data_IF_836324340272
#
_entry.id   IF_836324340272
#
_cell.length_a   1.000
_cell.length_b   1.000
_cell.length_c   1.000
_cell.angle_alpha   90.00
_cell.angle_beta   90.00
_cell.angle_gamma   90.00
#
_symmetry.space_group_name_H-M   'P 1'
#
loop_
_entity.id
_entity.type
_entity.pdbx_description
1 polymer ?
#
# COMPACT_ATOMS: atom_id res chain seq x y z
N UNK A 1 11.65 1.90 12.12
CA UNK A 1 10.92 0.71 11.27
C UNK A 1 9.70 -0.04 12.30
N UNK A 2 8.56 1.04 11.47
CA UNK A 2 6.80 0.61 12.08
C UNK A 2 6.71 -0.75 12.20
N UNK A 3 6.94 -1.66 11.04
CA UNK A 3 6.58 -2.86 10.65
C UNK A 3 7.08 -3.78 12.00
N UNK A 4 8.46 -3.68 12.62
CA UNK A 4 8.86 -4.30 13.36
C UNK A 4 7.94 -4.51 14.68
N UNK A 5 7.25 -3.33 14.79
CA UNK A 5 6.28 -3.15 15.67
C UNK A 5 4.87 -4.20 15.71
N UNK A 6 4.80 -4.51 14.72
CA UNK A 6 3.95 -5.53 14.25
C UNK A 6 2.49 -4.75 14.75
N UNK A 7 2.06 -3.95 14.77
CA UNK A 7 1.09 -3.42 15.28
C UNK A 7 -0.36 -3.91 14.57
N UNK A 8 -0.03 -4.22 13.29
CA UNK A 8 -1.30 -4.18 12.07
C UNK A 8 -0.86 -5.88 12.27
N UNK A 9 -0.17 -6.58 12.85
CA UNK A 9 -0.16 -8.21 12.75
C UNK A 9 0.22 -8.95 11.55
N UNK A 10 0.74 -8.25 10.74
CA UNK A 10 1.08 -8.87 9.39
C UNK A 10 2.71 -9.20 9.26
N UNK A 11 3.73 -8.71 10.14
CA UNK A 11 4.78 -8.99 10.09
C UNK A 11 5.44 -10.42 10.31
N UNK A 12 6.46 -10.77 8.95
CA UNK A 12 6.95 -12.04 8.76
C UNK A 12 5.38 -13.08 8.61
N UNK A 13 4.51 -12.63 8.18
CA UNK A 13 3.25 -13.68 7.80
C UNK A 13 3.20 -13.06 6.71
N UNK A 14 3.12 -12.38 5.62
CA UNK A 14 3.31 -12.19 3.74
C UNK A 14 5.03 -11.99 2.94
N UNK A 15 4.39 -12.17 2.00
CA UNK A 15 5.26 -11.76 0.78
C UNK A 15 5.59 -10.46 0.61
N UNK A 16 4.52 -9.94 0.96
CA UNK A 16 4.14 -8.20 0.71
C UNK A 16 5.13 -7.41 2.24
N UNK A 17 5.18 -8.26 2.95
CA UNK A 17 5.19 -7.98 4.38
C UNK A 17 6.71 -7.73 4.69
N UNK A 18 7.34 -7.15 5.98
CA UNK A 18 8.67 -7.46 5.78
C UNK A 18 8.37 -8.82 7.04
N UNK A 19 9.40 -9.28 6.88
CA UNK A 19 10.92 -9.75 6.04
C UNK A 19 10.82 -10.25 4.46
N UNK A 20 9.68 -10.67 4.11
CA UNK A 20 9.48 -11.10 3.21
C UNK A 20 9.53 -10.44 2.13
N UNK A 21 9.45 -9.04 2.01
CA UNK A 21 9.78 -7.94 1.06
C UNK A 21 10.98 -7.30 1.37
N UNK A 22 11.66 -7.65 1.98
CA UNK A 22 13.35 -7.58 1.97
C UNK A 22 12.90 -6.63 3.76
N UNK A 23 14.42 -6.62 4.00
CA UNK A 23 14.75 -5.57 5.04
C UNK A 23 14.40 -3.79 4.65
N UNK A 24 14.07 -2.60 5.67
CA UNK A 24 13.90 -1.54 5.32
C UNK A 24 15.35 -0.78 4.20
N UNK A 25 16.44 -1.49 4.35
CA UNK A 25 17.42 -0.89 3.49
C UNK A 25 17.21 -1.62 2.17
N UNK A 26 17.24 -2.55 2.13
CA UNK A 26 16.33 -3.16 0.77
C UNK A 26 15.84 -2.40 -0.33
N UNK A 27 14.41 -2.20 0.76
CA UNK A 27 13.19 -1.18 0.37
C UNK A 27 13.92 0.12 -0.05
N UNK A 28 14.99 0.78 1.21
CA UNK A 28 15.27 1.91 0.60
C UNK A 28 16.06 2.10 -0.72
N UNK A 29 16.90 0.64 -1.05
CA UNK A 29 17.37 0.61 -2.07
C UNK A 29 17.17 0.60 -3.56
N UNK A 30 16.54 0.05 -3.38
CA UNK A 30 14.95 0.07 -4.49
C UNK A 30 14.08 1.53 -4.90
N UNK A 31 13.72 1.97 -3.81
CA UNK A 31 13.12 3.57 -3.86
C UNK A 31 14.06 4.50 -4.69
N UNK A 32 15.53 4.39 -4.52
CA UNK A 32 16.75 5.00 -5.15
C UNK A 32 16.87 4.90 -6.42
N UNK A 33 16.24 3.53 -6.78
CA UNK A 33 15.82 3.36 -8.62
C UNK A 33 14.96 5.07 -9.29
N UNK A 34 13.63 4.82 -8.08
CA UNK A 34 12.78 6.05 -8.87
C UNK A 34 13.30 7.65 -8.80
N UNK A 35 12.93 8.36 -9.74
CA UNK A 35 12.26 9.67 -9.61
C UNK A 35 11.38 10.04 -9.80
N UNK A 36 10.16 9.74 -10.24
CA UNK A 36 8.64 10.11 -10.38
C UNK A 36 7.65 9.03 -9.58
N UNK A 37 6.72 9.65 -8.89
CA UNK A 37 5.46 8.83 -8.52
C UNK A 37 4.32 9.46 -9.01
N UNK A 38 3.17 8.58 -8.14
CA UNK A 38 1.88 9.09 -8.83
C UNK A 38 1.06 8.82 -7.09
N UNK A 39 0.71 9.77 -6.44
CA UNK A 39 -0.26 9.12 -5.13
C UNK A 39 -1.57 9.19 -5.59
N UNK A 40 -2.69 8.11 -5.14
CA UNK A 40 -3.63 7.87 -4.77
C UNK A 40 -4.51 7.52 -3.70
N UNK A 41 -5.69 8.81 -3.78
CA UNK A 41 -6.69 8.78 -2.50
C UNK A 41 -7.84 8.45 -2.79
N UNK A 42 -8.57 7.77 -1.61
CA UNK A 42 -9.61 7.77 -2.23
C UNK A 42 -10.41 7.95 -0.50
N UNK A 43 -11.42 9.26 -0.21
CA UNK A 43 -11.60 9.57 0.33
C UNK A 43 -13.05 9.88 0.58
N UNK A 44 -14.01 9.29 1.85
CA UNK A 44 -15.51 8.98 1.71
C UNK A 44 -15.78 9.18 3.14
N UNK A 45 -17.28 9.46 3.21
CA UNK A 45 -17.75 9.83 4.54
C UNK A 45 -18.76 8.43 4.99
N UNK A 46 -18.43 8.61 6.76
CA UNK A 46 -18.32 7.94 7.45
C UNK A 46 -19.82 7.97 8.82
N UNK A 47 -20.19 7.33 9.11
CA UNK A 47 -21.22 7.94 10.08
C UNK A 47 -20.51 8.18 11.52
N UNK A 48 -19.69 7.63 11.52
CA UNK A 48 -18.98 7.68 13.03
C UNK A 48 -17.56 7.08 12.89
N UNK A 49 -16.75 6.77 13.95
CA UNK A 49 -15.73 5.85 13.75
C UNK A 49 -15.80 4.54 14.15
N UNK A 50 -17.15 4.00 14.55
CA UNK A 50 -17.34 2.44 14.62
C UNK A 50 -18.12 2.36 13.63
N UNK A 51 -18.07 3.20 12.27
CA UNK A 51 -19.08 2.88 11.28
C UNK A 51 -17.94 1.82 10.08
N UNK A 52 -17.95 0.93 10.91
CA UNK A 52 -17.08 -0.56 10.01
C UNK A 52 -17.68 -0.61 8.31
N UNK A 53 -18.58 -0.71 8.62
CA UNK A 53 -19.16 -1.11 7.07
C UNK A 53 -18.94 -0.04 6.38
N UNK A 54 -18.92 1.13 6.65
CA UNK A 54 -18.92 2.30 5.52
C UNK A 54 -17.31 2.49 5.26
N UNK A 55 -16.69 1.89 6.40
CA UNK A 55 -14.81 1.90 6.46
C UNK A 55 -14.42 0.66 5.55
N UNK A 56 -15.11 0.06 5.34
CA UNK A 56 -15.26 -1.36 4.62
C UNK A 56 -15.33 -1.23 3.09
N UNK A 57 -15.95 -0.44 3.35
CA UNK A 57 -16.81 -0.11 1.40
C UNK A 57 -15.85 0.82 0.60
N UNK A 58 -15.15 2.07 1.80
CA UNK A 58 -14.47 3.15 0.97
C UNK A 58 -13.21 1.90 0.90
N UNK A 59 -12.51 1.51 1.31
CA UNK A 59 -10.94 0.63 1.56
C UNK A 59 -11.72 -0.10 0.17
N UNK A 60 -12.58 -1.01 0.11
CA UNK A 60 -13.31 -1.61 -1.50
C UNK A 60 -13.07 -0.64 -2.22
N UNK A 61 -13.35 0.45 -2.08
CA UNK A 61 -13.46 1.56 -3.36
C UNK A 61 -11.92 1.85 -3.51
N UNK A 62 -11.03 1.73 -3.05
CA UNK A 62 -10.18 2.35 -3.15
C UNK A 62 -9.31 0.79 -3.90
N UNK A 63 -9.57 -0.04 -3.31
CA UNK A 63 -8.59 -1.24 -4.10
C UNK A 63 -8.45 -1.26 -5.40
N UNK A 64 -10.19 -1.36 -5.98
CA UNK A 64 -10.79 -1.11 -7.34
C UNK A 64 -10.12 -0.50 -8.01
N UNK A 65 -10.06 1.22 -7.85
CA UNK A 65 -9.48 2.02 -8.01
C UNK A 65 -7.86 2.13 -8.17
N UNK A 66 -7.01 1.87 -7.30
CA UNK A 66 -5.84 0.88 -7.12
C UNK A 66 -5.46 -0.13 -8.50
N UNK A 67 -6.28 -1.17 -8.71
CA UNK A 67 -6.09 -2.24 -9.11
C UNK A 67 -6.21 -1.87 -10.76
N UNK A 68 -7.26 -1.14 -10.90
CA UNK A 68 -7.19 -0.47 -12.40
C UNK A 68 -6.14 0.20 -12.60
N UNK A 69 -5.72 1.18 -11.86
CA UNK A 69 -4.53 1.42 -12.01
C UNK A 69 -3.40 1.22 -12.27
N UNK A 70 -3.41 -0.31 -11.24
CA UNK A 70 -2.08 -1.04 -11.40
C UNK A 70 -2.21 -1.52 -12.78
N UNK A 71 -3.61 -1.92 -13.31
CA UNK A 71 -3.23 -2.68 -14.67
C UNK A 71 -3.26 -1.91 -15.92
N UNK A 72 -3.35 -0.41 -15.95
CA UNK A 72 -3.43 0.64 -16.92
C UNK A 72 -1.72 1.29 -16.86
N UNK A 73 -1.22 1.40 -15.79
CA UNK A 73 0.01 1.16 -15.62
C UNK A 73 1.25 0.31 -16.27
N UNK A 74 0.95 -0.91 -15.74
CA UNK A 74 1.81 -1.87 -16.12
C UNK A 74 2.54 -2.09 -17.31
N UNK A 75 1.65 -1.74 -18.69
CA UNK A 75 2.39 -2.17 -19.52
C UNK A 75 3.68 -0.90 -20.51
N UNK A 76 3.27 0.81 -19.80
CA UNK A 76 3.43 1.87 -19.91
C UNK A 76 5.11 1.88 -18.89
N UNK A 77 5.44 1.49 -18.05
CA UNK A 77 5.78 1.56 -16.66
C UNK A 77 7.03 -0.27 -16.33
N UNK A 78 7.76 -0.71 -17.42
CA UNK A 78 8.18 -1.99 -16.99
C UNK A 78 8.64 -1.87 -15.38
N UNK A 79 9.35 -1.21 -14.58
CA UNK A 79 9.50 -1.41 -13.56
C UNK A 79 8.80 -0.78 -12.79
N UNK A 80 7.23 -0.93 -12.83
CA UNK A 80 6.31 -0.23 -11.92
C UNK A 80 6.55 -0.89 -10.53
N UNK A 81 6.18 0.06 -9.70
CA UNK A 81 6.21 -0.67 -8.09
C UNK A 81 5.07 -0.06 -7.58
N UNK A 82 3.87 -1.01 -7.17
CA UNK A 82 2.92 -0.75 -7.05
C UNK A 82 3.13 -0.45 -5.57
N UNK A 83 2.28 0.80 -4.45
CA UNK A 83 2.42 0.19 -2.99
C UNK A 83 1.19 0.50 -2.54
N UNK A 84 0.30 -0.11 -1.91
CA UNK A 84 -0.52 0.35 -1.68
C UNK A 84 -1.03 0.54 -0.28
N UNK A 85 -2.17 0.38 0.36
CA UNK A 85 -2.54 1.00 1.76
C UNK A 85 -3.04 -0.09 2.38
N UNK A 86 -1.83 -1.01 3.33
CA UNK A 86 -2.14 -2.58 4.02
C UNK A 86 -1.34 -3.47 3.61
N UNK A 87 -1.87 -4.79 3.74
CA UNK A 87 -0.99 -5.72 3.24
C UNK A 87 -1.52 -6.17 1.63
N UNK A 88 -0.82 -7.15 0.53
CA UNK A 88 -1.71 -7.74 0.31
C UNK A 88 -2.53 -9.09 0.30
N UNK A 89 -3.74 -8.72 -0.78
CA UNK A 89 -4.78 -9.36 -0.53
C UNK A 89 -4.73 -10.36 -1.61
N UNK A 90 -4.15 -10.55 -2.19
CA UNK A 90 -4.19 -11.38 -3.63
C UNK A 90 -4.80 -12.70 -3.49
N UNK A 91 -4.72 -13.55 -2.29
CA UNK A 91 -4.75 -14.68 -1.86
C UNK A 91 -5.38 -14.58 -0.94
N UNK A 92 -6.25 -15.70 -0.45
CA UNK A 92 -6.37 -15.64 0.71
C UNK A 92 -5.74 -15.91 1.81
N UNK A 93 -5.03 -17.23 1.45
CA UNK A 93 -3.74 -17.36 2.46
C UNK A 93 -2.20 -17.26 1.76
N UNK A 94 -1.63 -16.45 2.14
CA UNK A 94 -0.60 -16.35 1.85
C UNK A 94 0.78 -17.44 2.00
N UNK A 95 1.34 -17.80 0.84
CA UNK A 95 2.37 -19.16 1.03
C UNK A 95 3.60 -18.83 1.77
N UNK A 96 3.63 -17.59 2.49
CA UNK A 96 5.08 -17.12 2.59
C UNK A 96 4.74 -17.63 4.40
N UNK A 97 6.08 -18.39 4.42
CA UNK A 97 7.00 -18.69 3.88
C UNK A 97 7.98 -19.97 3.22
N UNK A 98 6.44 -20.76 2.97
CA UNK A 98 6.88 -22.06 2.76
C UNK A 98 7.50 -22.19 1.19
N UNK A 99 6.31 -21.85 0.50
CA UNK A 99 6.52 -21.95 -1.20
C UNK A 99 6.54 -19.88 -1.44
N UNK A 100 7.13 -20.09 -2.72
CA UNK A 100 6.96 -18.43 -3.76
C UNK A 100 5.94 -18.10 -3.41
N UNK A 101 5.51 -16.80 -4.08
CA UNK A 101 4.18 -16.28 -3.72
C UNK A 101 3.76 -16.57 -5.59
N UNK A 102 2.51 -16.54 -5.47
CA UNK A 102 2.10 -17.83 -6.16
C UNK A 102 1.60 -16.23 -7.63
N UNK A 103 1.96 -15.14 -7.25
CA UNK A 103 0.92 -14.30 -8.09
C UNK A 103 2.30 -12.79 -7.96
N UNK A 104 3.53 -13.07 -8.18
CA UNK A 104 4.38 -12.06 -7.63
C UNK A 104 4.55 -10.83 -8.40
N UNK A 105 3.56 -10.88 -9.86
CA UNK A 105 3.31 -10.01 -10.86
C UNK A 105 2.40 -8.86 -10.21
N UNK A 106 1.19 -9.37 -9.37
CA UNK A 106 0.34 -9.00 -8.84
C UNK A 106 0.70 -8.18 -7.05
N UNK A 107 1.77 -8.99 -6.36
CA UNK A 107 1.86 -9.00 -5.10
C UNK A 107 2.21 -7.30 -4.92
N UNK A 108 1.17 -6.64 -4.03
CA UNK A 108 1.32 -5.59 -3.60
C UNK A 108 2.02 -5.09 -1.62
N UNK A 109 2.85 -4.12 -2.00
CA UNK A 109 3.49 -4.05 -0.49
C UNK A 109 2.84 -2.85 0.00
N UNK A 110 2.53 -2.61 1.12
CA UNK A 110 2.22 -1.07 2.02
C UNK A 110 3.85 -0.23 1.59
N UNK A 111 3.04 1.34 1.20
CA UNK A 111 3.57 2.33 1.18
C UNK A 111 4.95 1.92 3.30
N UNK A 112 4.78 2.07 4.17
CA UNK A 112 5.09 1.53 5.58
C UNK A 112 6.17 0.88 5.25
N UNK A 113 5.75 -0.54 4.51
CA UNK A 113 6.82 -1.61 4.43
C UNK A 113 8.29 -0.96 3.69
N UNK A 114 8.02 -0.38 3.13
CA UNK A 114 9.30 0.88 2.32
C UNK A 114 9.70 1.83 3.22
N UNK A 115 9.27 1.92 4.51
CA UNK A 115 9.44 3.22 5.21
C UNK A 115 9.34 4.31 4.67
N UNK A 116 7.74 4.77 4.20
CA UNK A 116 7.36 5.97 4.55
C UNK A 116 6.48 6.15 5.18
N UNK A 117 6.56 6.78 5.50
CA UNK A 117 5.50 7.84 6.48
C UNK A 117 4.65 8.46 5.84
N UNK A 118 3.30 8.10 5.47
CA UNK A 118 2.24 8.30 4.61
C UNK A 118 2.01 9.55 5.04
N UNK A 119 1.43 10.10 6.25
CA UNK A 119 1.36 11.36 6.23
C UNK A 119 2.11 12.72 5.93
N UNK A 120 4.07 12.39 6.17
CA UNK A 120 4.91 13.44 5.21
C UNK A 120 4.71 12.95 4.00
N UNK A 121 4.67 12.01 3.37
CA UNK A 121 4.21 12.16 1.99
C UNK A 121 3.06 13.17 1.17
N UNK A 122 2.28 12.66 2.41
CA UNK A 122 0.96 13.83 2.14
C UNK A 122 1.09 15.47 1.77
N UNK A 123 1.96 15.52 3.22
CA UNK A 123 2.29 16.86 3.43
C UNK A 123 3.38 17.70 2.01
N UNK A 124 3.97 16.76 1.82
CA UNK A 124 5.28 17.24 0.77
C UNK A 124 4.63 16.93 -0.44
N UNK A 125 3.70 16.63 -0.45
CA UNK A 125 2.76 16.96 -2.30
C UNK A 125 1.63 17.65 -1.93
N UNK A 126 1.34 18.49 -1.13
CA UNK A 126 0.08 19.27 -0.97
C UNK A 126 -0.87 18.53 -0.51
N UNK A 127 -1.31 17.54 -0.39
CA UNK A 127 -2.27 16.74 -0.12
C UNK A 127 -2.67 16.91 1.46
N UNK A 128 -4.04 16.25 1.71
CA UNK A 128 -4.25 15.58 3.15
C UNK A 128 -4.47 14.67 3.49
N UNK A 129 -4.00 14.18 4.75
CA UNK A 129 -3.49 12.38 5.22
C UNK A 129 -5.20 12.42 5.53
N UNK A 130 -5.38 13.54 6.70
CA UNK A 130 -6.84 13.21 7.15
C UNK A 130 -7.71 15.06 6.71
N UNK A 131 -8.66 14.50 6.67
CA UNK A 131 -9.97 15.40 5.87
C UNK A 131 -11.11 15.72 6.63
N UNK A 132 -11.35 15.51 8.20
CA UNK A 132 -11.76 15.44 9.37
C UNK A 132 -12.63 14.17 9.69
N UNK A 133 -13.27 14.91 10.59
CA UNK A 133 -14.20 14.11 11.35
C UNK A 133 -15.29 13.43 10.62
N UNK A 134 -15.51 11.94 10.64
CA UNK A 134 -16.75 11.23 9.96
C UNK A 134 -15.65 11.17 8.66
N UNK A 135 -15.08 11.30 8.42
CA UNK A 135 -14.19 10.83 7.26
C UNK A 135 -13.27 9.50 6.84
N UNK A 136 -12.86 8.84 5.82
CA UNK A 136 -11.80 7.62 6.22
C UNK A 136 -11.13 7.54 4.67
N UNK A 137 -9.82 7.95 4.51
CA UNK A 137 -8.94 8.16 3.61
C UNK A 137 -8.16 7.77 3.70
N UNK A 138 -8.10 6.34 1.87
CA UNK A 138 -6.73 5.70 2.14
C UNK A 138 -6.02 5.86 0.67
N UNK A 139 -5.02 6.21 1.55
CA UNK A 139 -3.94 6.81 0.43
C UNK A 139 -2.25 5.25 -0.05
N UNK A 140 -2.12 5.31 -1.84
CA UNK A 140 -1.46 3.88 -1.90
C UNK A 140 -0.47 5.36 -3.03
N UNK A 141 0.26 4.66 -3.45
CA UNK A 141 1.56 4.90 -4.51
C UNK A 141 1.42 4.23 -5.97
N UNK A 142 2.14 4.60 -6.92
CA UNK A 142 2.98 3.68 -7.99
C UNK A 142 4.21 4.65 -8.18
N UNK A 143 5.32 3.87 -7.91
CA UNK A 143 6.37 4.54 -8.38
C UNK A 143 6.88 4.16 -9.97
N UNK A 144 6.75 5.60 -10.83
CA UNK A 144 7.15 5.37 -11.96
C UNK A 144 8.57 5.05 -12.43
N UNK A 145 8.76 3.87 -12.96
CA UNK A 145 9.81 3.59 -14.52
C UNK A 145 10.02 2.99 -15.44
#
# INVERSE_FOLDING_TARGET
DMCKENTCGQYGKRWSCPPGCGDLEQCRTQLAGYSTGLLVQTTGAIEDSFDFEGIQDIEQQHKRHFDAMHEALRPLYPKLLPLGAGCCTRCKDCTYPDAPCRFPEKMVSSMEAYGMLVLEICKANGLSYYYGADTMTYTSCFLLF
#
